data_IF_246535204614
#
_entry.id   IF_246535204614
#
_cell.length_a   1.000
_cell.length_b   1.000
_cell.length_c   1.000
_cell.angle_alpha   90.00
_cell.angle_beta   90.00
_cell.angle_gamma   90.00
#
_symmetry.space_group_name_H-M   'P 1'
#
loop_
_entity.id
_entity.type
_entity.pdbx_description
1 polymer ?
#
# COMPACT_ATOMS: atom_id res chain seq x y z
N UNK A 1 -19.98 -25.58 23.35
CA UNK A 1 -19.71 -27.13 22.64
C UNK A 1 -19.45 -26.44 21.21
N UNK A 2 -17.70 -26.72 21.44
CA UNK A 2 -16.57 -26.97 20.34
C UNK A 2 -16.43 -25.68 19.63
N UNK A 3 -14.60 -25.34 20.70
CA UNK A 3 -14.16 -24.11 19.65
C UNK A 3 -13.04 -25.42 18.64
N UNK A 4 -12.61 -25.18 17.20
CA UNK A 4 -12.18 -25.47 16.58
C UNK A 4 -10.67 -24.41 16.56
N UNK A 5 -9.32 -25.07 17.16
CA UNK A 5 -7.88 -24.56 16.43
C UNK A 5 -7.98 -25.22 14.85
N UNK A 6 -7.15 -23.96 14.17
CA UNK A 6 -6.24 -24.17 13.34
C UNK A 6 -5.04 -24.02 13.22
N UNK A 7 -3.62 -24.64 14.10
CA UNK A 7 -2.62 -24.60 13.60
C UNK A 7 -2.22 -25.12 12.80
N UNK A 8 -1.10 -24.63 12.07
CA UNK A 8 -0.42 -25.11 11.17
C UNK A 8 1.24 -25.38 11.28
N UNK A 9 1.64 -25.99 11.46
CA UNK A 9 3.77 -26.60 12.09
C UNK A 9 4.20 -27.30 10.99
N UNK A 10 5.33 -26.47 11.04
CA UNK A 10 6.54 -27.90 10.66
C UNK A 10 6.56 -28.11 9.01
N UNK A 11 7.55 -27.80 8.57
CA UNK A 11 8.74 -28.66 8.06
C UNK A 11 9.71 -27.76 7.45
N UNK A 12 10.83 -27.56 8.55
CA UNK A 12 12.15 -26.77 7.80
C UNK A 12 13.28 -28.06 7.68
N UNK A 13 13.59 -28.34 6.35
CA UNK A 13 14.42 -29.70 6.24
C UNK A 13 16.06 -29.06 6.64
N UNK A 14 16.14 -29.99 7.46
CA UNK A 14 17.68 -30.18 7.54
C UNK A 14 18.81 -30.76 6.83
N UNK A 15 19.60 -29.95 6.02
CA UNK A 15 21.16 -31.01 4.99
C UNK A 15 21.69 -30.88 5.72
N UNK A 16 21.97 -32.22 5.62
CA UNK A 16 23.20 -32.28 6.57
C UNK A 16 24.56 -32.16 6.50
N UNK A 17 25.39 -31.77 7.58
CA UNK A 17 26.54 -31.41 7.37
C UNK A 17 27.88 -32.32 6.68
N UNK A 18 28.46 -31.68 5.86
CA UNK A 18 29.97 -32.54 5.14
C UNK A 18 30.88 -32.06 5.31
N UNK A 19 31.74 -33.06 6.46
CA UNK A 19 33.14 -32.95 6.92
C UNK A 19 34.31 -32.61 6.03
N UNK A 20 35.09 -31.26 5.97
CA UNK A 20 36.12 -31.21 5.30
C UNK A 20 37.32 -31.73 5.75
N UNK A 21 38.28 -32.41 4.87
CA UNK A 21 39.59 -32.70 5.63
C UNK A 21 40.42 -31.61 6.03
N UNK A 22 41.21 -31.86 6.82
CA UNK A 22 42.44 -30.92 7.32
C UNK A 22 43.63 -30.18 6.40
N UNK A 23 43.33 -29.11 5.70
CA UNK A 23 44.45 -28.37 5.03
C UNK A 23 45.26 -28.17 5.97
N UNK A 24 46.80 -28.46 4.99
CA UNK A 24 47.92 -28.37 5.85
C UNK A 24 48.25 -27.07 5.98
N UNK A 25 49.50 -26.87 7.16
CA UNK A 25 49.82 -25.84 7.86
C UNK A 25 51.19 -25.50 6.92
N UNK A 26 51.05 -24.31 6.16
CA UNK A 26 52.09 -23.83 5.17
C UNK A 26 52.96 -22.98 6.15
N UNK A 27 54.53 -22.96 6.04
CA UNK A 27 55.21 -22.12 6.60
C UNK A 27 54.96 -20.60 6.00
N UNK A 28 55.13 -19.91 7.15
CA UNK A 28 54.73 -18.31 6.94
C UNK A 28 56.33 -17.45 5.92
N UNK A 29 55.83 -17.20 4.98
CA UNK A 29 56.49 -16.45 4.08
C UNK A 29 57.22 -14.62 4.59
N UNK A 30 58.29 -14.53 4.80
CA UNK A 30 58.37 -13.32 5.55
C UNK A 30 57.89 -12.19 4.91
N UNK A 31 56.76 -11.15 5.25
CA UNK A 31 56.08 -10.24 4.90
C UNK A 31 57.18 -9.02 4.50
N UNK A 32 57.43 -8.45 3.31
CA UNK A 32 57.56 -7.18 2.99
C UNK A 32 56.80 -6.14 3.71
N UNK A 33 57.35 -5.13 4.81
CA UNK A 33 56.84 -4.46 5.31
C UNK A 33 56.37 -3.07 4.51
N UNK A 34 55.28 -3.21 3.90
CA UNK A 34 54.37 -2.12 3.57
C UNK A 34 54.17 -1.28 3.91
N UNK A 35 54.76 0.00 3.66
CA UNK A 35 54.43 1.22 4.49
C UNK A 35 52.87 1.54 4.48
N UNK A 36 52.21 1.44 5.52
CA UNK A 36 50.87 1.59 5.91
C UNK A 36 50.84 3.65 5.61
N UNK A 37 49.90 3.62 4.19
CA UNK A 37 49.53 5.09 4.54
C UNK A 37 48.88 4.84 5.01
N UNK A 38 48.52 6.71 5.95
CA UNK A 38 47.57 7.21 6.93
C UNK A 38 46.23 6.97 6.79
N UNK A 39 45.41 5.95 7.24
CA UNK A 39 44.09 6.19 6.52
C UNK A 39 43.49 7.94 6.67
N UNK A 40 42.75 8.12 5.63
CA UNK A 40 42.64 8.80 5.51
C UNK A 40 41.21 9.63 6.91
N UNK A 41 41.50 10.57 6.95
CA UNK A 41 40.50 11.57 8.35
C UNK A 41 39.06 11.04 8.26
N UNK A 42 38.58 10.89 8.88
CA UNK A 42 37.44 10.65 8.25
C UNK A 42 36.74 11.63 7.88
N UNK A 43 35.86 12.09 7.14
CA UNK A 43 34.80 12.73 6.10
C UNK A 43 34.83 13.80 7.02
N UNK A 44 34.29 15.28 7.26
CA UNK A 44 33.42 15.79 8.41
C UNK A 44 32.37 15.48 8.44
N UNK A 45 31.54 14.48 8.73
CA UNK A 45 30.20 14.68 9.05
C UNK A 45 29.26 15.92 8.30
N UNK A 46 29.12 16.50 6.97
CA UNK A 46 28.30 17.43 6.21
C UNK A 46 27.16 17.54 6.64
N UNK A 47 27.02 17.92 7.49
CA UNK A 47 25.88 18.87 7.75
C UNK A 47 24.65 18.47 7.02
N UNK A 48 24.60 18.07 5.74
CA UNK A 48 23.93 17.28 5.29
C UNK A 48 23.13 16.01 5.88
N UNK A 49 23.37 15.23 6.64
CA UNK A 49 22.92 14.37 7.37
C UNK A 49 21.55 14.80 8.42
N UNK A 50 21.84 16.00 9.29
CA UNK A 50 20.96 16.10 9.98
C UNK A 50 19.85 16.92 9.48
N UNK A 51 18.79 16.62 8.10
CA UNK A 51 18.18 16.67 8.02
C UNK A 51 17.95 15.14 7.60
N UNK A 52 16.63 14.53 7.94
CA UNK A 52 16.14 13.58 7.85
C UNK A 52 15.53 13.67 5.95
N UNK A 53 16.24 12.78 5.45
CA UNK A 53 16.33 12.72 3.71
C UNK A 53 14.84 12.94 3.53
N UNK A 54 14.90 14.52 2.95
CA UNK A 54 13.69 14.81 2.26
C UNK A 54 13.32 13.68 0.85
N UNK A 55 13.96 12.89 0.52
CA UNK A 55 14.10 11.96 -0.53
C UNK A 55 12.30 10.55 0.18
N UNK A 56 12.18 9.84 -0.77
CA UNK A 56 11.56 8.52 -0.03
C UNK A 56 12.18 7.73 0.45
N UNK A 57 13.92 8.15 0.67
CA UNK A 57 14.62 7.39 1.43
C UNK A 57 14.30 7.02 2.79
N UNK A 58 13.49 7.93 3.00
CA UNK A 58 12.87 7.21 4.73
C UNK A 58 11.69 6.28 4.50
N UNK A 59 11.30 6.18 2.97
CA UNK A 59 10.20 5.25 3.07
C UNK A 59 10.94 3.77 3.36
N UNK A 60 12.03 3.36 3.37
CA UNK A 60 12.28 2.22 3.96
C UNK A 60 11.99 2.19 5.72
N UNK A 61 11.96 2.82 6.61
CA UNK A 61 11.41 3.05 7.51
C UNK A 61 10.27 2.60 8.22
N UNK A 62 10.37 1.31 8.63
CA UNK A 62 9.09 1.20 9.64
C UNK A 62 7.98 1.26 9.26
N UNK A 63 6.60 0.81 8.90
CA UNK A 63 5.28 0.45 9.14
C UNK A 63 4.49 1.31 9.01
N UNK A 64 4.76 3.01 9.43
CA UNK A 64 3.86 3.76 9.54
C UNK A 64 2.89 3.71 7.99
N UNK A 65 1.33 3.72 8.11
CA UNK A 65 0.07 4.29 7.35
C UNK A 65 0.90 5.61 7.09
N UNK A 66 1.72 6.01 6.22
CA UNK A 66 2.45 6.88 5.15
C UNK A 66 1.43 6.95 4.07
N UNK A 67 -0.02 8.22 4.57
CA UNK A 67 -0.40 8.97 3.16
C UNK A 67 -2.38 9.23 3.76
N UNK A 68 -2.75 9.16 2.96
CA UNK A 68 -4.19 9.80 2.93
C UNK A 68 -4.76 8.58 3.52
N UNK A 69 -5.50 8.43 4.88
CA UNK A 69 -6.66 7.26 5.18
C UNK A 69 -7.30 7.03 4.13
N UNK A 70 -7.18 5.56 3.61
CA UNK A 70 -8.08 5.18 2.49
C UNK A 70 -9.41 5.95 2.99
N UNK A 71 -9.82 6.90 2.50
CA UNK A 71 -11.97 6.85 2.37
C UNK A 71 -11.84 6.59 0.74
N UNK A 72 -12.82 5.62 0.65
CA UNK A 72 -12.86 5.69 -1.15
C UNK A 72 -14.02 4.54 -1.37
N UNK A 73 -14.82 4.66 -2.19
CA UNK A 73 -15.91 4.53 -2.70
C UNK A 73 -15.77 2.67 -2.81
N UNK A 74 -17.46 2.05 -2.71
CA UNK A 74 -17.52 0.55 -2.71
C UNK A 74 -17.12 -0.44 -3.38
N UNK A 75 -16.39 0.19 -4.79
CA UNK A 75 -15.91 -0.72 -5.55
C UNK A 75 -14.18 -0.49 -5.92
N UNK A 76 -13.49 -1.93 -4.81
CA UNK A 76 -12.02 -2.44 -5.58
C UNK A 76 -11.08 -0.89 -5.23
N UNK A 77 -10.54 -0.31 -4.42
CA UNK A 77 -9.76 0.75 -3.84
C UNK A 77 -10.10 1.79 -5.34
N UNK A 78 -11.01 2.37 -6.05
CA UNK A 78 -11.46 3.45 -6.93
C UNK A 78 -11.83 4.12 -5.55
N UNK A 79 -11.08 5.53 -6.12
CA UNK A 79 -11.29 6.88 -5.64
C UNK A 79 -10.73 6.97 -4.04
N UNK A 80 -9.88 5.83 -3.98
CA UNK A 80 -8.72 5.82 -2.86
C UNK A 80 -7.53 6.78 -2.72
N UNK A 81 -7.09 7.51 -1.94
CA UNK A 81 -6.49 8.33 -1.64
C UNK A 81 -4.93 7.58 -1.66
N UNK A 82 -3.93 7.52 -2.90
CA UNK A 82 -2.69 6.88 -2.65
C UNK A 82 -1.68 7.96 -1.90
N UNK A 83 -0.86 7.39 -1.66
CA UNK A 83 0.87 7.07 -0.84
C UNK A 83 1.66 8.52 -2.16
N UNK A 84 2.18 9.12 -1.65
CA UNK A 84 3.56 10.07 -2.99
C UNK A 84 4.62 8.43 -2.75
N UNK A 85 5.25 8.34 -1.94
CA UNK A 85 6.55 7.43 -1.61
C UNK A 85 6.15 6.15 -2.17
N UNK A 86 6.83 5.73 -3.33
CA UNK A 86 7.01 4.31 -3.06
C UNK A 86 7.48 3.02 -2.25
N UNK A 87 6.39 2.24 -2.00
CA UNK A 87 7.18 1.23 -0.67
C UNK A 87 6.59 -0.43 -1.58
N UNK A 88 7.46 -1.16 -0.75
CA UNK A 88 7.03 -2.73 -1.47
C UNK A 88 6.43 -3.07 0.07
N UNK A 89 5.41 -3.67 -0.19
CA UNK A 89 4.44 -4.25 1.40
C UNK A 89 3.46 -5.25 0.74
N UNK A 90 2.62 -5.82 1.37
CA UNK A 90 1.80 -6.54 1.40
C UNK A 90 0.75 -6.77 2.61
N UNK A 91 -0.20 -6.48 2.46
CA UNK A 91 -0.95 -6.44 3.75
C UNK A 91 -2.64 -6.65 3.45
N UNK A 92 -3.07 -6.77 4.40
CA UNK A 92 -4.59 -7.33 4.55
C UNK A 92 -5.15 -6.39 5.10
N UNK A 93 -6.77 -6.15 4.89
CA UNK A 93 -7.86 -4.88 4.94
C UNK A 93 -9.07 -5.62 5.37
N UNK A 94 -10.12 -5.27 5.37
CA UNK A 94 -11.53 -5.87 5.77
C UNK A 94 -11.69 -4.09 5.74
N UNK A 95 -13.12 -4.33 5.23
CA UNK A 95 -14.41 -3.01 5.23
C UNK A 95 -15.68 -4.20 5.51
N UNK A 96 -16.22 -3.12 6.90
CA UNK A 96 -17.57 -3.43 7.56
C UNK A 96 -18.52 -2.65 6.99
N UNK A 97 -19.60 -2.32 6.34
CA UNK A 97 -20.65 -1.78 6.19
C UNK A 97 -22.10 -2.16 6.68
N UNK A 98 -23.32 -1.54 7.39
CA UNK A 98 -24.53 -1.67 7.65
C UNK A 98 -25.44 -0.69 7.28
N UNK A 99 -26.10 -1.08 6.79
CA UNK A 99 -27.19 -0.42 6.31
C UNK A 99 -28.98 -1.05 7.08
N UNK A 100 -29.57 -0.30 7.87
CA UNK A 100 -30.54 -0.27 8.61
C UNK A 100 -31.56 0.47 8.10
N UNK A 101 -32.51 0.19 7.80
CA UNK A 101 -33.99 1.59 7.64
C UNK A 101 -35.49 0.37 7.87
N UNK A 102 -35.16 1.11 9.18
CA UNK A 102 -36.22 0.42 9.69
C UNK A 102 -37.84 0.69 8.79
N UNK A 103 -38.28 1.88 8.73
CA UNK A 103 -39.46 2.24 7.91
C UNK A 103 -39.68 1.45 6.96
N UNK A 104 -38.75 1.60 5.98
CA UNK A 104 -38.94 0.33 4.36
C UNK A 104 -38.14 -1.24 4.73
N UNK A 105 -38.32 -1.12 6.15
CA UNK A 105 -38.14 -3.36 6.49
C UNK A 105 -36.90 -3.69 5.81
N UNK A 106 -35.86 -2.52 5.64
CA UNK A 106 -34.72 -3.11 4.74
C UNK A 106 -33.28 -2.99 5.72
N UNK A 107 -32.63 -4.23 5.34
CA UNK A 107 -31.61 -4.04 6.05
C UNK A 107 -30.44 -4.11 5.00
N UNK A 108 -29.09 -4.21 5.18
CA UNK A 108 -28.01 -4.63 4.09
C UNK A 108 -26.61 -4.64 5.14
N UNK A 109 -25.97 -5.95 5.42
CA UNK A 109 -24.86 -6.20 5.94
C UNK A 109 -23.98 -6.40 4.79
N UNK A 110 -22.51 -5.55 4.83
CA UNK A 110 -21.59 -6.16 3.94
C UNK A 110 -20.13 -6.78 5.04
N UNK A 111 -19.71 -7.23 4.32
CA UNK A 111 -18.37 -7.78 4.94
C UNK A 111 -17.51 -7.82 3.76
N UNK A 112 -16.16 -7.38 3.58
CA UNK A 112 -15.23 -7.45 2.50
C UNK A 112 -13.72 -7.53 3.66
N UNK A 113 -13.28 -8.86 2.65
CA UNK A 113 -11.48 -8.85 3.19
C UNK A 113 -10.71 -8.76 1.94
N UNK A 114 -10.27 -7.65 2.27
CA UNK A 114 -9.28 -7.10 1.36
C UNK A 114 -7.66 -8.10 1.02
N UNK A 115 -6.68 -7.78 0.32
CA UNK A 115 -5.62 -8.15 -0.15
C UNK A 115 -5.05 -6.89 -0.74
N UNK A 116 -3.82 -6.44 -0.49
CA UNK A 116 -3.34 -5.11 -1.09
C UNK A 116 -1.93 -5.38 -1.01
N UNK A 117 -1.52 -4.96 -1.78
CA UNK A 117 0.25 -5.24 -2.19
C UNK A 117 1.23 -3.88 -3.56
N UNK A 118 1.81 -4.00 -3.06
CA UNK A 118 2.85 -3.00 -3.72
C UNK A 118 4.24 -3.30 -3.90
N UNK A 119 4.79 -3.18 -5.10
CA UNK A 119 6.27 -3.45 -5.25
C UNK A 119 6.71 -1.80 -5.99
N UNK A 120 7.65 -1.00 -4.92
CA UNK A 120 8.21 -0.14 -5.23
C UNK A 120 9.55 -0.66 -6.90
N UNK A 121 9.60 -0.71 -8.29
CA UNK A 121 10.28 -1.02 -8.97
C UNK A 121 11.53 -0.02 -9.25
N UNK A 122 11.38 1.06 -9.06
CA UNK A 122 12.41 2.45 -8.64
C UNK A 122 11.78 2.90 -7.26
N UNK A 123 12.81 3.93 -7.07
CA UNK A 123 12.71 5.06 -6.08
C UNK A 123 11.69 6.16 -6.84
N UNK A 124 11.50 6.30 -7.50
CA UNK A 124 10.06 7.25 -8.12
C UNK A 124 8.94 6.16 -8.69
N UNK A 125 8.51 5.06 -8.71
CA UNK A 125 8.02 3.94 -9.60
C UNK A 125 7.48 3.06 -8.27
N UNK A 126 6.20 3.39 -8.31
CA UNK A 126 5.38 2.20 -7.82
C UNK A 126 4.11 1.18 -8.18
N UNK A 127 4.84 -0.14 -8.39
CA UNK A 127 3.36 -1.25 -8.80
C UNK A 127 2.49 -0.99 -7.72
N UNK A 128 0.97 -1.47 -7.75
CA UNK A 128 0.12 -2.26 -6.98
C UNK A 128 -0.78 -2.72 -7.06
N UNK A 129 -1.57 -3.21 -6.59
CA UNK A 129 -2.69 -3.66 -6.87
C UNK A 129 -3.53 -4.30 -5.31
N UNK A 130 -4.53 -4.26 -5.12
CA UNK A 130 -5.61 -4.58 -4.50
C UNK A 130 -6.63 -5.93 -5.01
N UNK A 131 -6.93 -6.25 -4.03
CA UNK A 131 -8.31 -7.96 -4.56
C UNK A 131 -9.24 -7.94 -3.35
N UNK A 132 -10.18 -7.86 -3.54
CA UNK A 132 -11.51 -8.14 -2.91
C UNK A 132 -11.21 -9.58 -2.60
N UNK A 133 -10.57 -10.19 -1.63
CA UNK A 133 -10.46 -11.74 -1.51
C UNK A 133 -11.71 -12.35 -0.98
N UNK A 134 -12.32 -11.44 -0.62
CA UNK A 134 -14.01 -11.91 0.51
C UNK A 134 -14.63 -11.00 -0.01
N UNK A 135 -15.61 -11.08 -0.57
CA UNK A 135 -17.31 -9.90 -0.29
C UNK A 135 -18.28 -10.79 0.19
N UNK A 136 -18.65 -10.65 1.49
CA UNK A 136 -20.06 -10.87 2.17
C UNK A 136 -21.20 -10.17 1.99
N UNK A 137 -22.11 -10.30 1.70
CA UNK A 137 -23.29 -9.68 1.68
C UNK A 137 -24.34 -10.19 2.06
N UNK A 138 -25.61 -9.80 3.19
CA UNK A 138 -26.34 -10.22 3.55
C UNK A 138 -27.79 -8.89 3.66
N UNK A 139 -28.57 -9.43 2.70
CA UNK A 139 -29.96 -8.41 2.39
C UNK A 139 -31.15 -8.80 3.04
N UNK A 140 -31.72 -8.40 3.54
CA UNK A 140 -33.11 -8.40 4.05
C UNK A 140 -33.76 -6.86 3.49
N UNK A 141 -35.13 -7.47 3.02
CA UNK A 141 -36.31 -6.55 2.73
C UNK A 141 -37.50 -7.65 3.83
N UNK A 142 -38.34 -6.78 3.48
CA UNK A 142 -40.37 -6.84 3.95
C UNK A 142 -40.38 -8.41 3.19
N UNK A 143 -39.93 -8.65 1.97
CA UNK A 143 -39.95 -9.83 1.52
C UNK A 143 -39.36 -10.78 0.82
N UNK A 144 -38.44 -10.24 0.88
CA UNK A 144 -36.73 -11.00 -0.23
C UNK A 144 -35.71 -10.96 1.07
N UNK A 145 -35.12 -11.82 1.68
CA UNK A 145 -33.83 -12.31 2.04
C UNK A 145 -33.15 -13.08 1.14
N UNK A 146 -31.64 -12.45 1.29
CA UNK A 146 -30.43 -12.97 0.20
C UNK A 146 -29.08 -13.06 0.78
N UNK A 147 -28.38 -13.96 0.53
CA UNK A 147 -26.83 -13.73 1.24
C UNK A 147 -25.74 -14.33 -0.33
N UNK A 148 -25.08 -13.30 -0.44
CA UNK A 148 -24.17 -14.07 -0.99
C UNK A 148 -22.23 -13.96 -0.51
N UNK A 149 -21.53 -14.79 -0.92
CA UNK A 149 -20.12 -14.84 -0.70
C UNK A 149 -19.27 -14.74 -1.99
N UNK A 150 -18.83 -13.99 -2.41
CA UNK A 150 -18.26 -13.87 -3.84
C UNK A 150 -16.36 -13.47 -3.83
N UNK A 151 -16.14 -13.52 -5.04
CA UNK A 151 -14.89 -12.97 -4.70
C UNK A 151 -15.38 -11.04 -5.39
N UNK A 152 -14.81 -10.03 -4.70
CA UNK A 152 -14.81 -8.78 -5.19
C UNK A 152 -14.21 -8.45 -6.57
N UNK A 153 -13.86 -7.36 -6.17
CA UNK A 153 -13.49 -6.59 -7.11
C UNK A 153 -11.81 -6.98 -7.36
N UNK A 154 -10.73 -6.72 -8.44
CA UNK A 154 -9.43 -6.23 -8.32
C UNK A 154 -8.94 -5.10 -8.91
N UNK A 155 -8.38 -4.71 -8.28
CA UNK A 155 -7.43 -3.59 -9.40
C UNK A 155 -6.18 -3.26 -9.37
N UNK A 156 -5.36 -2.68 -10.29
CA UNK A 156 -3.74 -2.59 -10.43
C UNK A 156 -3.95 -1.77 -11.01
N UNK A 157 -2.26 -1.14 -10.67
CA UNK A 157 -1.84 0.67 -10.74
C UNK A 157 -0.68 0.95 -10.95
N UNK A 158 0.59 1.96 -11.01
CA UNK A 158 1.02 2.34 -11.04
C UNK A 158 1.04 3.93 -10.56
N UNK A 159 2.12 4.24 -9.64
CA UNK A 159 2.11 5.30 -8.88
C UNK A 159 3.66 5.84 -8.99
N UNK A 160 3.92 7.14 -9.92
CA UNK A 160 4.68 7.53 -10.50
C UNK A 160 5.08 9.18 -9.61
N UNK A 161 6.36 9.19 -8.58
CA UNK A 161 6.92 10.26 -8.02
C UNK A 161 7.60 11.15 -8.86
N UNK A 162 7.51 12.64 -8.68
CA UNK A 162 8.53 13.53 -9.58
C UNK A 162 9.41 13.94 -8.21
N UNK A 163 10.35 14.53 -8.82
CA UNK A 163 11.64 15.17 -7.76
C UNK A 163 10.87 15.74 -7.14
N UNK A 164 11.05 15.57 -5.52
CA UNK A 164 10.59 16.36 -4.04
C UNK A 164 11.58 17.73 -4.27
N UNK A 165 10.74 18.56 -4.27
CA UNK A 165 11.32 20.50 -4.38
C UNK A 165 11.10 20.15 -2.92
N UNK A 166 12.94 19.82 -2.76
CA UNK A 166 13.54 20.20 -1.50
C UNK A 166 13.72 21.86 -0.67
N UNK A 167 13.39 22.68 -1.11
CA UNK A 167 13.00 24.18 -0.99
C UNK A 167 11.30 24.41 -0.50
N UNK A 168 10.23 23.71 -1.24
CA UNK A 168 9.02 23.73 -0.83
C UNK A 168 8.32 22.91 -0.07
N UNK A 169 9.16 21.77 0.57
CA UNK A 169 8.76 20.79 1.60
C UNK A 169 7.76 19.84 0.89
N UNK A 170 7.69 19.60 -0.62
CA UNK A 170 6.64 19.08 -1.50
C UNK A 170 7.24 17.91 -2.12
N UNK A 171 6.31 16.80 -2.21
CA UNK A 171 6.41 15.56 -3.01
C UNK A 171 5.02 15.65 -3.53
N UNK A 172 5.26 15.56 -4.99
CA UNK A 172 4.62 15.15 -5.39
C UNK A 172 4.57 14.24 -6.28
N UNK A 173 3.09 13.18 -6.91
CA UNK A 173 3.16 12.17 -7.95
C UNK A 173 1.91 12.18 -8.82
N UNK A 174 2.12 11.01 -9.56
CA UNK A 174 0.38 10.58 -10.59
C UNK A 174 0.59 9.31 -10.05
N UNK A 175 -0.95 9.24 -9.99
CA UNK A 175 -1.39 7.75 -9.78
C UNK A 175 -1.92 7.12 -11.10
N UNK A 176 -1.94 6.12 -11.25
CA UNK A 176 -2.77 5.59 -12.49
C UNK A 176 -3.31 4.05 -12.20
N UNK A 177 -4.25 3.90 -12.02
CA UNK A 177 -5.21 2.31 -11.81
C UNK A 177 -6.77 1.69 -12.94
N UNK A 178 -6.62 0.11 -12.59
CA UNK A 178 -7.45 -0.28 -13.12
C UNK A 178 -8.32 -0.39 -12.34
N UNK A 179 -9.61 -0.81 -12.49
CA UNK A 179 -10.74 -1.91 -12.28
C UNK A 179 -11.00 -2.62 -13.05
N UNK A 180 -10.43 -4.13 -13.11
CA UNK A 180 -10.56 -5.47 -13.56
C UNK A 180 -12.14 -6.15 -13.54
N UNK A 181 -12.42 -6.71 -13.88
CA UNK A 181 -13.88 -7.49 -14.64
C UNK A 181 -13.50 -8.62 -13.52
N UNK A 182 -12.95 -9.22 -12.45
CA UNK A 182 -13.04 -10.22 -11.38
C UNK A 182 -13.98 -10.50 -10.17
N UNK A 183 -14.97 -9.44 -10.13
CA UNK A 183 -16.13 -9.86 -9.45
C UNK A 183 -17.46 -10.28 -9.87
N UNK A 184 -17.91 -11.43 -9.05
CA UNK A 184 -18.96 -12.39 -9.44
C UNK A 184 -20.40 -11.86 -8.86
N UNK A 185 -20.17 -10.75 -7.94
CA UNK A 185 -21.58 -10.32 -7.15
C UNK A 185 -22.45 -10.10 -7.91
N UNK A 186 -22.38 -9.48 -8.78
CA UNK A 186 -23.43 -8.94 -10.38
C UNK A 186 -23.49 -10.19 -11.17
N UNK A 187 -24.69 -11.13 -11.41
CA UNK A 187 -25.08 -12.11 -12.99
C UNK A 187 -24.73 -11.37 -13.96
N UNK A 188 -23.75 -11.82 -15.04
CA UNK A 188 -24.43 -11.34 -16.94
C UNK A 188 -23.56 -10.04 -16.58
N UNK A 189 -23.32 -9.40 -15.29
CA UNK A 189 -22.49 -7.79 -15.61
C UNK A 189 -20.97 -7.65 -15.22
N UNK A 190 -20.20 -7.55 -15.62
CA UNK A 190 -18.91 -7.25 -15.04
C UNK A 190 -18.37 -5.70 -15.08
N UNK A 191 -17.98 -5.35 -13.87
CA UNK A 191 -17.48 -3.81 -13.84
C UNK A 191 -15.94 -3.81 -14.09
N UNK A 192 -15.93 -2.32 -15.29
CA UNK A 192 -14.62 -2.14 -15.83
C UNK A 192 -14.59 -0.87 -15.39
N UNK A 193 -13.09 0.03 -15.12
CA UNK A 193 -13.14 1.19 -14.96
C UNK A 193 -11.22 1.72 -14.87
N UNK A 194 -11.42 3.04 -14.70
CA UNK A 194 -10.07 3.88 -14.85
C UNK A 194 -9.90 5.10 -13.85
N UNK A 195 -8.83 5.02 -13.10
CA UNK A 195 -8.82 6.17 -12.28
C UNK A 195 -7.38 6.90 -12.65
N UNK A 196 -7.34 8.32 -12.93
CA UNK A 196 -6.31 8.64 -12.96
C UNK A 196 -6.46 10.08 -11.32
N UNK A 197 -5.17 10.22 -10.89
CA UNK A 197 -4.99 10.88 -9.98
C UNK A 197 -3.80 11.79 -9.67
N UNK A 198 -3.87 12.59 -9.18
CA UNK A 198 -2.15 13.43 -8.68
C UNK A 198 -2.04 12.95 -7.12
N UNK A 199 -0.96 12.75 -6.15
CA UNK A 199 -0.67 12.92 -5.33
C UNK A 199 0.17 13.60 -4.68
N UNK A 200 0.00 14.46 -3.62
CA UNK A 200 0.37 15.64 -2.87
C UNK A 200 1.17 14.90 -1.01
N UNK A 201 2.24 15.33 -0.97
CA UNK A 201 2.78 15.06 0.54
C UNK A 201 3.40 16.55 0.93
N UNK A 202 2.68 17.53 1.79
CA UNK A 202 3.69 18.79 2.18
C UNK A 202 3.83 18.53 3.55
N UNK A 203 5.55 18.44 3.82
CA UNK A 203 5.42 18.72 4.69
C UNK A 203 6.37 19.48 5.86
N UNK A 204 5.55 19.71 7.04
CA UNK A 204 5.63 21.59 7.69
C UNK A 204 7.61 21.92 8.33
N UNK A 205 7.81 22.97 7.84
CA UNK A 205 9.19 23.21 8.18
C UNK A 205 9.62 22.92 9.37
N UNK A 206 10.97 23.48 10.27
CA UNK A 206 11.48 23.15 11.18
C UNK A 206 10.61 23.11 12.34
N UNK A 207 10.16 24.11 12.65
CA UNK A 207 9.33 24.35 13.74
C UNK A 207 7.93 23.46 14.16
N UNK A 208 7.55 22.95 12.74
CA UNK A 208 6.21 22.18 12.66
C UNK A 208 6.79 21.05 12.67
N UNK A 209 7.66 20.42 12.29
CA UNK A 209 8.06 19.07 11.92
C UNK A 209 7.35 18.04 12.26
N UNK A 210 6.59 18.19 12.89
CA UNK A 210 5.23 16.92 14.11
C UNK A 210 4.08 16.91 12.95
N UNK A 211 3.85 18.03 11.64
CA UNK A 211 2.44 18.00 11.09
C UNK A 211 2.94 17.92 9.45
N UNK A 212 2.44 17.11 8.90
CA UNK A 212 2.70 16.44 7.26
C UNK A 212 1.23 16.39 6.96
N UNK A 213 1.23 16.57 5.29
CA UNK A 213 -0.08 16.82 4.81
C UNK A 213 -0.58 16.31 3.58
N UNK A 214 -0.88 15.16 3.64
CA UNK A 214 -1.39 15.00 2.36
C UNK A 214 -2.77 15.00 1.07
N UNK A 215 -2.35 14.74 0.04
CA UNK A 215 -3.76 14.87 -0.47
C UNK A 215 -3.62 14.36 -1.80
N UNK A 216 -5.01 13.78 -1.88
CA UNK A 216 -5.08 13.18 -3.22
C UNK A 216 -5.92 13.68 -4.57
N UNK A 217 -6.06 13.99 -5.32
CA UNK A 217 -7.02 14.29 -6.59
C UNK A 217 -7.29 13.62 -7.63
N UNK A 218 -8.05 12.90 -7.53
CA UNK A 218 -8.15 11.59 -8.41
C UNK A 218 -9.71 12.20 -9.77
N UNK A 219 -9.97 11.46 -10.27
CA UNK A 219 -10.61 11.05 -11.32
C UNK A 219 -11.12 9.84 -12.11
N UNK A 220 -11.90 9.63 -12.04
CA UNK A 220 -12.29 7.82 -12.08
C UNK A 220 -13.54 8.27 -13.20
N UNK A 221 -13.17 6.96 -13.95
CA UNK A 221 -14.67 6.14 -15.16
C UNK A 221 -14.64 5.03 -14.54
N UNK A 222 -16.32 4.48 -14.19
CA UNK A 222 -16.41 2.51 -14.28
C UNK A 222 -17.65 2.48 -15.21
N UNK A 223 -17.59 1.63 -16.01
CA UNK A 223 -18.53 1.11 -16.62
C UNK A 223 -19.03 -0.52 -16.59
N UNK A 224 -20.28 -0.67 -16.55
CA UNK A 224 -20.62 -2.12 -16.88
C UNK A 224 -20.81 -2.85 -18.06
N UNK A 225 -19.80 -4.31 -18.15
CA UNK A 225 -20.04 -4.89 -19.18
C UNK A 225 -21.14 -5.74 -18.95
N UNK A 226 -22.12 -5.99 -19.93
CA UNK A 226 -22.96 -6.99 -20.06
C UNK A 226 -23.63 -6.71 -21.31
N UNK A 227 -24.69 -7.50 -21.14
CA UNK A 227 -25.81 -7.96 -22.43
C UNK A 227 -26.58 -6.41 -22.67
N UNK A 228 -26.72 -5.42 -21.65
CA UNK A 228 -27.47 -4.21 -22.04
C UNK A 228 -26.24 -2.87 -22.24
N UNK A 229 -26.70 -1.77 -22.56
CA UNK A 229 -26.19 -0.79 -22.90
C UNK A 229 -25.26 -0.44 -21.46
N UNK A 230 -23.88 -0.23 -21.62
CA UNK A 230 -23.16 0.05 -20.99
C UNK A 230 -23.21 1.79 -20.03
N UNK A 231 -23.43 1.24 -18.78
CA UNK A 231 -24.25 2.63 -18.13
C UNK A 231 -22.39 3.08 -17.47
N UNK A 232 -21.85 4.12 -18.05
CA UNK A 232 -20.58 4.68 -17.79
C UNK A 232 -20.75 5.79 -16.44
N UNK A 233 -20.36 6.03 -15.53
CA UNK A 233 -19.98 6.66 -14.50
C UNK A 233 -18.84 7.39 -14.54
N UNK A 234 -19.18 8.39 -14.14
CA UNK A 234 -17.82 9.66 -13.90
C UNK A 234 -17.65 10.34 -12.99
N UNK A 235 -16.65 10.12 -11.81
CA UNK A 235 -16.61 11.03 -10.71
C UNK A 235 -15.06 11.64 -9.86
N UNK A 236 -14.99 12.68 -9.56
CA UNK A 236 -14.28 12.93 -8.70
C UNK A 236 -13.70 13.24 -7.58
N UNK A 237 -12.42 12.54 -7.04
CA UNK A 237 -12.02 12.72 -5.63
C UNK A 237 -11.00 13.74 -5.23
N UNK A 238 -11.57 14.41 -4.00
CA UNK A 238 -10.32 14.98 -3.47
C UNK A 238 -10.67 14.36 -1.69
N UNK A 239 -8.89 13.84 -1.63
CA UNK A 239 -8.92 13.83 -0.32
C UNK A 239 -7.58 14.54 0.26
N UNK A 240 -7.94 14.64 1.46
CA UNK A 240 -6.84 15.63 2.45
C UNK A 240 -6.83 14.50 3.89
N UNK A 241 -5.64 14.28 4.29
CA UNK A 241 -5.14 13.71 5.21
C UNK A 241 -4.25 14.85 6.01
N UNK A 242 -4.11 14.92 7.20
CA UNK A 242 -2.98 15.32 8.02
C UNK A 242 -2.65 14.28 8.81
N UNK A 243 -1.44 14.07 9.22
CA UNK A 243 -0.62 13.01 10.21
C UNK A 243 0.13 13.61 11.12
N UNK A 244 -0.28 14.15 12.48
CA UNK A 244 0.62 14.41 13.41
C UNK A 244 1.52 13.37 14.41
N UNK A 245 2.72 14.09 13.93
CA UNK A 245 3.70 13.09 15.07
C UNK A 245 4.47 13.70 15.69
N UNK A 246 3.63 13.86 17.23
CA UNK A 246 4.30 15.08 17.78
C UNK A 246 5.81 14.67 18.69
N UNK A 247 6.10 12.94 18.82
CA UNK A 247 7.02 12.27 19.21
C UNK A 247 7.52 11.25 18.36
N UNK A 248 9.08 11.90 17.20
CA UNK A 248 9.17 10.30 16.78
C UNK A 248 10.48 9.73 17.67
N UNK A 249 9.82 8.43 18.02
CA UNK A 249 10.84 7.64 18.99
C UNK A 249 12.01 6.83 18.53
N UNK A 250 11.81 6.66 17.50
CA UNK A 250 12.84 5.92 16.36
C UNK A 250 13.26 6.79 15.31
N UNK A 251 14.47 7.94 15.95
CA UNK A 251 15.41 8.45 14.97
C UNK A 251 17.02 7.94 15.48
#
# INVERSE_FOLDING_TARGET
MNALLFAAALALAQTPENPMPPEAVGLPTPATAEVATPAPAPEPIRDRDMFPPWSCDQARAEAKLDGPVALGSFEADLATGRRVCPRTEIGLGGRFAAIIDTPNFYGNLGIDGDLFGSYALTPSTELFGHLEAVQFTYVQNASLKGTSLTLGHMTAGVTHTFDADREAHLRHGVSARVLLPTSFGIPGVHLVGAEVGHVGSWRAPRSWRWLEVHSYLGANLTAGLGAGPALPFATGTLVLGAQLSPFDWAA
#
